data_IF_878409454156
#
_entry.id   IF_878409454156
#
_cell.length_a   1.000
_cell.length_b   1.000
_cell.length_c   1.000
_cell.angle_alpha   90.00
_cell.angle_beta   90.00
_cell.angle_gamma   90.00
#
_symmetry.space_group_name_H-M   'P 1'
#
loop_
_entity.id
_entity.type
_entity.pdbx_description
1 polymer ?
#
# COMPACT_ATOMS: atom_id res chain seq x y z
N UNK A 1 -5.81 23.88 6.94
CA UNK A 1 -5.24 23.28 7.94
C UNK A 1 -4.13 24.49 8.82
N UNK A 2 -4.51 24.37 10.50
CA UNK A 2 -4.00 25.76 11.04
C UNK A 2 -3.08 25.47 11.08
N UNK A 3 -2.00 26.23 11.07
CA UNK A 3 -0.22 25.97 11.38
C UNK A 3 0.34 25.44 13.10
N UNK A 4 -0.29 25.29 13.74
CA UNK A 4 -0.65 24.67 14.94
C UNK A 4 -0.55 23.24 14.79
N UNK A 5 -1.80 22.71 13.85
CA UNK A 5 -1.69 21.08 13.46
C UNK A 5 -0.91 20.70 12.45
N UNK A 6 -0.02 21.64 11.59
CA UNK A 6 1.10 21.02 10.31
C UNK A 6 1.80 19.68 10.68
N UNK A 7 2.71 19.75 12.09
CA UNK A 7 3.25 18.78 12.25
C UNK A 7 2.41 17.22 12.81
N UNK A 8 1.35 17.20 13.65
CA UNK A 8 0.69 16.79 14.16
C UNK A 8 -0.10 15.72 13.34
N UNK A 9 -0.74 16.45 12.29
CA UNK A 9 -1.46 15.59 11.63
C UNK A 9 -1.17 16.12 9.96
N UNK A 10 -0.72 17.44 9.40
CA UNK A 10 -0.51 17.29 8.36
C UNK A 10 1.07 16.80 7.47
N UNK A 11 1.88 16.65 8.76
CA UNK A 11 3.20 16.10 7.91
C UNK A 11 2.78 14.90 8.06
N UNK A 12 2.38 14.44 9.10
CA UNK A 12 2.30 12.30 9.00
C UNK A 12 1.40 12.44 7.75
N UNK A 13 0.38 12.91 7.53
CA UNK A 13 -0.57 13.04 6.70
C UNK A 13 -0.27 12.61 4.87
N UNK A 14 1.03 13.64 5.01
CA UNK A 14 1.68 13.73 3.52
C UNK A 14 2.87 12.64 3.15
N UNK A 15 3.11 12.44 4.66
CA UNK A 15 4.34 11.12 4.91
C UNK A 15 3.26 10.28 4.42
N UNK A 16 2.38 9.70 4.84
CA UNK A 16 1.25 8.34 4.52
C UNK A 16 0.87 8.29 2.86
N UNK A 17 0.83 9.34 2.79
CA UNK A 17 0.23 9.97 1.16
C UNK A 17 1.53 9.48 -0.04
N UNK A 18 2.73 9.93 0.87
CA UNK A 18 4.05 9.18 -0.09
C UNK A 18 4.27 7.83 0.71
N UNK A 19 4.01 7.67 1.17
CA UNK A 19 4.69 5.68 1.62
C UNK A 19 3.28 5.14 0.31
N UNK A 20 2.33 5.51 0.82
CA UNK A 20 1.49 4.83 0.00
C UNK A 20 1.77 4.84 -1.93
N UNK A 21 2.01 5.71 -2.43
CA UNK A 21 2.95 6.08 -3.77
C UNK A 21 4.29 5.68 -3.93
N UNK A 22 4.88 4.96 -2.74
CA UNK A 22 6.07 4.90 -3.57
C UNK A 22 5.90 3.18 -3.20
N UNK A 23 5.07 2.97 -2.52
CA UNK A 23 4.49 1.32 -2.39
C UNK A 23 4.10 0.35 -3.28
N UNK A 24 2.90 1.17 -3.96
CA UNK A 24 2.71 1.45 -4.99
C UNK A 24 3.68 1.01 -6.38
N UNK A 25 4.56 1.98 -6.53
CA UNK A 25 5.44 2.10 -7.42
C UNK A 25 6.44 0.65 -7.25
N UNK A 26 7.21 0.56 -6.08
CA UNK A 26 7.73 -0.62 -5.63
C UNK A 26 6.95 -1.63 -6.29
N UNK A 27 5.35 -2.57 -6.07
CA UNK A 27 4.83 -2.99 -6.12
C UNK A 27 5.24 -3.32 -7.95
N UNK A 28 4.87 -2.23 -8.64
CA UNK A 28 5.00 -2.56 -9.83
C UNK A 28 6.99 -2.87 -10.80
N UNK A 29 7.47 -2.56 -9.92
CA UNK A 29 8.53 -2.81 -10.30
C UNK A 29 9.18 -4.51 -9.55
N UNK A 30 8.44 -4.76 -8.98
CA UNK A 30 8.23 -6.98 -8.80
C UNK A 30 7.05 -6.80 -10.24
N UNK A 31 7.56 -7.19 -11.37
CA UNK A 31 7.12 -7.59 -12.30
C UNK A 31 6.96 -9.37 -11.94
N UNK A 32 5.75 -10.03 -11.97
CA UNK A 32 5.21 -11.41 -11.76
C UNK A 32 5.47 -12.23 -12.06
N UNK A 33 6.90 -12.51 -12.66
CA UNK A 33 8.25 -13.54 -13.67
C UNK A 33 8.48 -14.63 -12.32
N UNK A 34 8.72 -14.12 -11.41
CA UNK A 34 8.75 -15.69 -10.46
C UNK A 34 7.93 -15.33 -9.33
N UNK A 35 7.69 -17.32 -8.62
CA UNK A 35 6.98 -16.78 -7.50
C UNK A 35 7.58 -15.62 -6.29
N UNK A 36 8.47 -15.52 -6.30
CA UNK A 36 9.34 -14.49 -5.26
C UNK A 36 8.32 -12.98 -5.61
N UNK A 37 8.64 -12.91 -6.55
CA UNK A 37 7.75 -11.47 -7.16
C UNK A 37 6.78 -11.34 -7.09
N UNK A 38 5.85 -12.38 -7.78
CA UNK A 38 4.74 -12.46 -7.16
C UNK A 38 4.38 -12.24 -5.59
N UNK A 39 4.84 -13.10 -4.66
CA UNK A 39 4.67 -12.45 -3.43
C UNK A 39 5.11 -11.15 -2.82
N UNK A 40 6.31 -10.67 -3.45
CA UNK A 40 6.73 -9.33 -3.05
C UNK A 40 5.92 -8.15 -3.70
N UNK A 41 5.31 -8.23 -4.47
CA UNK A 41 4.10 -7.54 -5.26
C UNK A 41 2.98 -7.56 -4.25
N UNK A 42 2.23 -8.62 -4.14
CA UNK A 42 1.40 -8.84 -3.23
C UNK A 42 1.74 -7.82 -1.99
N UNK A 43 3.06 -7.99 -0.92
CA UNK A 43 3.47 -7.41 -0.68
C UNK A 43 3.32 -5.95 -0.34
N UNK A 44 3.82 -5.49 -1.24
CA UNK A 44 3.99 -3.77 -1.46
C UNK A 44 2.15 -3.51 -1.90
N UNK A 45 1.45 -3.95 -2.24
CA UNK A 45 0.16 -3.90 -2.87
C UNK A 45 -0.72 -3.62 -1.25
N UNK A 46 -0.17 -4.73 0.19
CA UNK A 46 -1.01 -4.68 1.09
C UNK A 46 -0.43 -3.28 1.56
N UNK A 47 0.69 -3.26 2.17
CA UNK A 47 1.07 -1.96 2.13
C UNK A 47 0.49 -0.78 1.84
N UNK A 48 0.42 -0.76 0.02
CA UNK A 48 -0.29 0.40 0.15
C UNK A 48 -1.49 0.83 0.23
N UNK A 49 -2.28 -0.46 0.16
CA UNK A 49 -3.56 -0.67 0.96
C UNK A 49 -3.58 -0.13 2.41
N UNK A 50 -2.95 -0.52 3.07
CA UNK A 50 -2.90 -0.28 4.86
C UNK A 50 -2.46 1.51 5.20
N UNK A 51 -1.72 1.89 4.22
CA UNK A 51 -1.46 3.33 3.78
C UNK A 51 -2.73 4.30 3.19
N UNK A 52 -3.56 3.39 2.54
CA UNK A 52 -5.26 4.09 1.99
C UNK A 52 -5.64 4.10 3.62
N UNK A 53 -6.22 3.23 3.97
CA UNK A 53 -6.72 3.05 4.86
C UNK A 53 -6.14 4.13 6.64
N UNK A 54 -5.19 4.36 6.69
CA UNK A 54 -4.18 5.01 7.44
C UNK A 54 -4.73 6.56 6.89
N UNK A 55 -4.92 6.95 5.38
CA UNK A 55 -5.32 8.29 5.14
C UNK A 55 -6.89 8.44 5.48
N UNK A 56 -7.73 7.27 5.42
CA UNK A 56 -8.92 7.80 5.77
C UNK A 56 -8.86 8.28 7.62
N UNK A 57 -8.22 6.94 8.33
CA UNK A 57 -8.51 7.43 10.08
C UNK A 57 -7.96 8.79 10.13
N UNK A 58 -6.57 9.30 8.83
CA UNK A 58 -5.93 10.59 9.48
C UNK A 58 -7.44 11.83 9.21
N UNK A 59 -8.08 11.84 7.95
CA UNK A 59 -8.97 12.30 6.86
C UNK A 59 -10.77 12.36 8.45
N UNK A 60 -10.73 10.97 9.58
CA UNK A 60 -11.90 10.77 10.77
C UNK A 60 -10.96 11.79 11.25
N UNK A 61 -10.21 11.57 11.85
CA UNK A 61 -9.44 12.51 13.15
C UNK A 61 -9.47 14.22 13.09
N UNK A 62 -9.20 14.35 11.79
CA UNK A 62 -9.40 16.05 11.27
C UNK A 62 -10.44 16.64 11.53
N UNK A 63 -11.43 15.53 11.12
CA UNK A 63 -13.09 15.52 11.39
C UNK A 63 -13.45 15.72 13.07
N UNK A 64 -12.93 15.03 13.69
CA UNK A 64 -13.35 14.59 15.53
C UNK A 64 -12.42 15.68 15.86
N UNK A 65 -11.45 15.86 15.28
CA UNK A 65 -10.85 17.26 16.36
C UNK A 65 -11.12 18.73 16.41
N UNK A 66 -12.52 18.91 15.53
CA UNK A 66 -13.04 20.16 14.72
C UNK A 66 -12.20 21.21 13.95
N UNK A 67 -11.32 20.49 13.29
CA UNK A 67 -10.51 21.47 12.33
C UNK A 67 -11.15 22.46 11.50
N UNK A 68 -11.07 23.17 11.00
CA UNK A 68 -11.90 24.17 10.37
C UNK A 68 -11.17 23.51 8.77
N UNK A 69 -11.58 22.49 8.52
CA UNK A 69 -11.55 21.85 6.94
C UNK A 69 -13.45 21.76 6.43
N UNK A 70 -12.82 21.55 4.71
CA UNK A 70 -13.80 21.67 4.22
C UNK A 70 -14.67 20.21 3.83
N UNK A 71 -15.81 19.98 4.43
CA UNK A 71 -16.13 19.05 4.20
C UNK A 71 -16.69 18.15 3.21
N UNK A 72 -16.95 18.59 2.20
CA UNK A 72 -16.68 18.26 0.52
C UNK A 72 -15.95 18.14 0.09
N UNK A 73 -14.41 18.87 0.41
CA UNK A 73 -13.54 18.49 -0.17
C UNK A 73 -13.10 16.88 0.81
N UNK A 74 -13.07 16.97 2.24
CA UNK A 74 -12.75 15.98 2.55
C UNK A 74 -13.40 14.95 2.50
N UNK A 75 -15.02 14.45 2.23
CA UNK A 75 -15.93 13.71 1.16
C UNK A 75 -15.52 12.76 0.20
N UNK A 76 -14.86 14.04 -0.80
CA UNK A 76 -13.84 13.74 -2.30
C UNK A 76 -12.85 12.63 -2.10
N UNK A 77 -12.13 13.25 -0.91
CA UNK A 77 -10.96 12.81 -0.68
C UNK A 77 -11.27 11.25 -0.21
N UNK A 78 -12.28 11.28 0.71
CA UNK A 78 -12.48 9.76 1.37
C UNK A 78 -13.13 8.76 0.29
N UNK A 79 -14.02 9.47 -0.63
CA UNK A 79 -14.39 8.63 -2.00
C UNK A 79 -13.28 8.49 -2.81
N UNK A 80 -12.47 9.18 -3.02
CA UNK A 80 -11.12 8.42 -3.86
C UNK A 80 -10.30 7.42 -3.46
N UNK A 81 -10.02 7.72 -1.60
CA UNK A 81 -9.05 7.18 -1.20
C UNK A 81 -9.90 5.28 -1.30
N UNK A 82 -11.57 5.19 -0.91
CA UNK A 82 -11.99 4.09 -0.87
C UNK A 82 -11.65 3.47 -2.42
N UNK A 83 -12.20 4.08 -3.68
CA UNK A 83 -12.21 4.36 -4.76
C UNK A 83 -10.55 3.33 -4.86
N UNK A 84 -9.73 3.91 -4.42
CA UNK A 84 -8.38 2.97 -4.73
C UNK A 84 -8.04 2.04 -3.94
N UNK A 85 -8.72 1.95 -2.69
CA UNK A 85 -8.17 0.78 -1.82
C UNK A 85 -9.20 -0.86 -2.55
N UNK A 86 -10.68 -0.16 -3.23
CA UNK A 86 -10.97 -1.26 -4.29
C UNK A 86 -10.09 -1.71 -5.31
N UNK A 87 -9.26 -0.85 -6.05
CA UNK A 87 -8.78 -0.72 -7.43
C UNK A 87 -7.47 -1.96 -7.24
N UNK A 88 -6.66 -1.48 -5.67
CA UNK A 88 -5.22 -1.81 -5.08
C UNK A 88 -5.73 -3.25 -4.27
N UNK A 89 -6.40 -3.63 -3.74
CA UNK A 89 -7.49 -4.90 -3.45
C UNK A 89 -7.23 -6.55 -4.90
N UNK A 90 -8.38 -5.31 -5.96
CA UNK A 90 -8.23 -6.04 -7.26
C UNK A 90 -7.25 -6.73 -7.85
N UNK A 91 -5.92 -5.65 -7.90
CA UNK A 91 -5.00 -6.06 -8.79
C UNK A 91 -4.01 -6.70 -7.63
N UNK A 92 -4.02 -6.92 -5.91
CA UNK A 92 -3.90 -7.94 -4.72
C UNK A 92 -4.36 -9.58 -5.69
N UNK A 93 -5.38 -9.14 -5.70
CA UNK A 93 -6.17 -10.29 -5.55
C UNK A 93 -5.44 -11.49 -7.17
N UNK A 94 -5.63 -10.22 -7.96
CA UNK A 94 -5.33 -10.91 -9.68
C UNK A 94 -3.72 -10.85 -9.64
N UNK A 95 -3.12 -10.45 -8.74
CA UNK A 95 -1.30 -10.81 -9.26
C UNK A 95 -1.17 -12.29 -8.77
N UNK A 96 -0.68 -12.74 -10.24
CA UNK A 96 -0.42 -14.53 -10.84
C UNK A 96 0.80 -14.21 -11.39
N UNK A 97 1.42 -15.23 -11.64
CA UNK A 97 2.62 -15.58 -12.08
C UNK A 97 2.43 -15.45 -13.89
N UNK A 98 3.02 -14.82 -14.74
CA UNK A 98 3.10 -14.52 -16.18
C UNK A 98 4.25 -14.69 -16.73
N UNK A 99 4.08 -15.81 -17.39
CA UNK A 99 4.57 -16.72 -18.08
C UNK A 99 5.20 -18.00 -17.52
N UNK A 100 6.12 -18.94 -18.11
CA UNK A 100 6.67 -20.50 -17.58
C UNK A 100 7.51 -20.33 -16.50
N UNK A 101 7.42 -20.57 -15.20
CA UNK A 101 8.17 -20.69 -14.58
C UNK A 101 8.19 -22.42 -13.77
N UNK A 102 9.50 -22.82 -14.62
CA UNK A 102 9.89 -24.32 -13.86
C UNK A 102 9.57 -24.99 -13.11
N UNK A 103 10.26 -26.08 -12.55
CA UNK A 103 9.71 -27.01 -11.51
C UNK A 103 10.96 -26.37 -10.55
N UNK A 104 12.08 -26.71 -11.25
CA UNK A 104 13.12 -26.16 -10.92
C UNK A 104 13.55 -25.24 -10.22
N UNK A 105 12.90 -23.76 -10.89
CA UNK A 105 13.26 -22.32 -10.93
C UNK A 105 11.93 -22.16 -8.92
N UNK A 106 10.64 -23.18 -9.02
CA UNK A 106 10.22 -23.11 -8.02
C UNK A 106 10.88 -23.48 -6.79
N UNK A 107 11.77 -24.42 -7.01
CA UNK A 107 12.25 -25.32 -5.75
C UNK A 107 13.18 -24.51 -5.13
N UNK A 108 14.34 -24.07 -6.19
CA UNK A 108 15.31 -22.92 -6.20
C UNK A 108 14.78 -21.83 -4.98
N UNK A 109 13.50 -21.15 -5.57
CA UNK A 109 13.04 -20.04 -4.80
C UNK A 109 12.14 -20.27 -3.44
N UNK A 110 12.00 -21.61 -3.39
CA UNK A 110 11.28 -21.58 -2.09
C UNK A 110 12.55 -22.60 -1.21
N UNK A 111 13.78 -23.36 -1.74
CA UNK A 111 15.02 -23.65 -0.81
C UNK A 111 15.42 -22.04 -0.35
N UNK A 112 15.99 -21.47 -1.42
CA UNK A 112 15.89 -19.64 -1.01
C UNK A 112 15.44 -19.18 0.36
N UNK A 113 13.65 -19.40 0.55
CA UNK A 113 12.98 -18.61 1.14
C UNK A 113 13.33 -19.78 2.38
N UNK A 114 13.22 -20.72 2.32
CA UNK A 114 13.39 -21.31 4.02
C UNK A 114 14.74 -20.70 4.35
N UNK A 115 16.15 -20.77 3.58
CA UNK A 115 17.32 -20.13 3.99
C UNK A 115 17.15 -19.12 4.65
N UNK A 116 15.76 -17.91 4.03
CA UNK A 116 16.08 -16.90 4.97
C UNK A 116 15.61 -17.17 6.24
N UNK A 117 14.43 -17.97 5.96
CA UNK A 117 13.49 -18.29 7.22
C UNK A 117 13.94 -19.10 8.32
N UNK A 118 15.75 -19.64 8.11
CA UNK A 118 16.42 -20.60 9.23
C UNK A 118 17.76 -19.80 9.41
N UNK A 119 17.52 -18.53 9.07
CA UNK A 119 18.37 -17.58 9.45
C UNK A 119 17.96 -16.54 10.50
N UNK A 120 16.65 -16.51 10.58
CA UNK A 120 16.21 -15.84 11.62
C UNK A 120 15.97 -15.92 13.11
#
# INVERSE_FOLDING_TARGET
>A
MPKSCRFLIGVPTAETARSMVANINRAYHFYPSSSFNVLERRRYLTLAIADCEQLLLDMQCMKDAGLPINVNRLENLIKMADAEIGKLQSKRKNTRLIGKQTVEDRIRDAEAEIERLSSV
#
